data_IF_508606736678
#
_entry.id   IF_508606736678
#
_cell.length_a   1.000
_cell.length_b   1.000
_cell.length_c   1.000
_cell.angle_alpha   90.00
_cell.angle_beta   90.00
_cell.angle_gamma   90.00
#
_symmetry.space_group_name_H-M   'P 1'
#
loop_
_entity.id
_entity.type
_entity.pdbx_description
1 polymer ?
#
# COMPACT_ATOMS: atom_id res chain seq x y z
N UNK A 1 -10.16 -30.94 4.54
CA UNK A 1 -9.85 -30.46 5.85
C UNK A 1 -9.49 -31.91 6.28
N UNK A 2 -8.25 -31.94 6.95
CA UNK A 2 -8.01 -32.91 7.52
C UNK A 2 -7.90 -32.63 9.34
N UNK A 3 -8.92 -32.76 9.79
CA UNK A 3 -9.06 -32.33 11.53
C UNK A 3 -8.78 -33.14 12.42
N UNK A 4 -7.39 -33.89 12.04
CA UNK A 4 -6.80 -34.86 12.86
C UNK A 4 -5.56 -34.26 13.71
N UNK A 5 -5.64 -33.52 14.74
CA UNK A 5 -4.35 -32.80 14.98
C UNK A 5 -3.60 -33.85 16.29
N UNK A 6 -2.36 -33.82 16.19
CA UNK A 6 -1.54 -34.34 17.57
C UNK A 6 -1.05 -33.20 18.56
N UNK A 7 -0.79 -33.81 20.05
CA UNK A 7 0.16 -33.30 20.95
C UNK A 7 1.20 -32.78 19.93
N UNK A 8 1.29 -31.28 19.58
CA UNK A 8 2.71 -30.38 19.49
C UNK A 8 2.40 -30.31 18.33
N UNK A 9 1.32 -29.89 17.68
CA UNK A 9 1.27 -29.78 15.99
C UNK A 9 0.45 -28.04 16.00
N UNK A 10 0.76 -27.41 15.05
CA UNK A 10 0.09 -26.20 14.60
C UNK A 10 -0.64 -26.08 13.80
N UNK A 11 -2.23 -25.65 13.72
CA UNK A 11 -2.66 -25.56 12.46
C UNK A 11 -2.25 -24.14 11.71
N UNK A 12 -2.03 -23.47 10.70
CA UNK A 12 -2.34 -22.71 9.67
C UNK A 12 -3.78 -21.98 9.13
N UNK A 13 -4.82 -21.68 9.13
CA UNK A 13 -5.66 -21.21 8.53
C UNK A 13 -5.79 -19.89 7.83
N UNK A 14 -6.01 -19.73 6.63
CA UNK A 14 -5.84 -18.94 5.18
C UNK A 14 -7.31 -18.22 5.06
N UNK A 15 -8.02 -17.40 5.62
CA UNK A 15 -9.59 -17.56 4.98
C UNK A 15 -9.32 -16.86 3.93
N UNK A 16 -8.73 -16.03 3.75
CA UNK A 16 -9.01 -15.13 2.54
C UNK A 16 -7.69 -15.81 0.73
N UNK A 17 -7.79 -16.86 1.56
CA UNK A 17 -6.68 -17.68 0.57
C UNK A 17 -7.29 -17.75 -0.71
N UNK A 18 -8.73 -17.56 -1.21
CA UNK A 18 -9.36 -17.49 -2.14
C UNK A 18 -9.36 -16.28 -2.99
N UNK A 19 -9.23 -15.06 -2.25
CA UNK A 19 -9.51 -14.12 -2.34
C UNK A 19 -8.21 -12.97 -2.93
N UNK A 20 -8.57 -12.54 -4.57
CA UNK A 20 -8.20 -11.63 -5.09
C UNK A 20 -7.83 -10.42 -4.68
N UNK A 21 -6.88 -9.67 -5.20
CA UNK A 21 -6.56 -8.20 -4.48
C UNK A 21 -8.13 -7.24 -4.58
N UNK A 22 -8.99 -7.97 -5.68
CA UNK A 22 -10.18 -6.89 -5.96
C UNK A 22 -10.94 -7.16 -5.06
N UNK A 23 -11.09 -8.46 -4.38
CA UNK A 23 -12.14 -8.59 -3.67
C UNK A 23 -11.88 -8.24 -2.33
N UNK A 24 -10.70 -8.37 -1.95
CA UNK A 24 -10.40 -7.25 -0.76
C UNK A 24 -10.54 -6.24 -0.75
N UNK A 25 -10.46 -5.46 -2.12
CA UNK A 25 -10.58 -4.04 -1.85
C UNK A 25 -12.34 -3.48 -2.14
N UNK A 26 -12.82 -4.41 -2.90
CA UNK A 26 -14.41 -4.49 -2.93
C UNK A 26 -15.42 -4.24 -1.65
N UNK A 27 -14.43 -5.30 -1.07
CA UNK A 27 -15.38 -5.89 0.37
C UNK A 27 -14.82 -4.80 1.64
N UNK A 28 -13.82 -3.98 1.45
CA UNK A 28 -13.93 -2.82 2.29
C UNK A 28 -14.19 -1.44 2.14
N UNK A 29 -14.54 -1.27 0.51
CA UNK A 29 -15.82 -0.44 0.19
C UNK A 29 -17.17 -0.67 0.47
N UNK A 30 -17.47 -1.82 0.24
CA UNK A 30 -19.20 -2.12 0.49
C UNK A 30 -19.08 -2.24 2.03
N UNK A 31 -18.31 -2.57 2.96
CA UNK A 31 -18.27 -2.73 4.45
C UNK A 31 -18.28 -1.26 5.15
N UNK A 32 -17.42 -0.54 4.38
CA UNK A 32 -17.12 0.86 4.80
C UNK A 32 -15.88 1.25 5.92
N UNK A 33 -15.20 -0.30 5.54
CA UNK A 33 -13.93 -0.55 6.76
C UNK A 33 -13.05 0.85 6.62
N UNK A 34 -12.70 1.45 7.59
CA UNK A 34 -11.69 2.25 7.83
C UNK A 34 -10.20 1.93 7.44
N UNK A 35 -9.67 2.48 6.74
CA UNK A 35 -8.56 2.07 6.21
C UNK A 35 -7.49 3.24 7.00
N UNK A 36 -5.86 2.22 6.90
CA UNK A 36 -5.16 3.38 7.51
C UNK A 36 -4.68 4.14 6.67
N UNK A 37 -3.99 5.42 7.08
CA UNK A 37 -4.03 6.59 6.08
C UNK A 37 -2.37 5.86 4.91
N UNK A 38 -1.76 4.78 5.27
CA UNK A 38 -0.76 4.64 4.27
C UNK A 38 -1.53 4.19 3.18
N UNK A 39 -2.63 3.35 2.95
CA UNK A 39 -3.36 3.29 1.96
C UNK A 39 -3.42 4.05 0.65
N UNK A 40 -3.42 5.42 0.93
CA UNK A 40 -3.83 6.60 0.08
C UNK A 40 -2.49 7.42 -0.23
N UNK A 41 -2.72 7.62 -1.62
CA UNK A 41 -1.74 8.59 -1.67
C UNK A 41 -1.44 9.59 -0.83
N UNK A 42 -0.81 10.08 -0.59
CA UNK A 42 -0.33 11.20 0.36
C UNK A 42 0.41 11.94 -0.30
N UNK A 43 -0.38 14.02 -0.62
CA UNK A 43 0.15 15.28 -1.34
C UNK A 43 1.73 15.35 -0.60
N UNK A 44 2.72 15.28 -1.51
CA UNK A 44 4.28 15.76 -1.50
C UNK A 44 4.36 16.84 -2.48
N UNK A 45 5.32 17.34 -2.29
CA UNK A 45 6.75 17.97 -3.19
C UNK A 45 7.15 17.20 -3.96
N UNK A 46 6.90 17.49 -5.22
CA UNK A 46 7.27 16.61 -6.25
C UNK A 46 8.02 17.32 -7.63
N UNK A 47 9.54 17.17 -7.65
CA UNK A 47 10.35 17.90 -9.04
C UNK A 47 10.28 16.53 -10.44
N UNK A 48 9.81 17.31 -11.42
CA UNK A 48 10.51 16.24 -12.63
C UNK A 48 11.92 16.40 -12.69
N UNK A 49 12.72 15.06 -13.04
CA UNK A 49 13.68 15.71 -13.51
C UNK A 49 13.92 14.16 -14.51
N UNK A 50 14.36 14.26 -15.84
CA UNK A 50 14.55 13.46 -16.58
C UNK A 50 13.24 12.64 -17.09
N UNK A 51 12.27 13.36 -16.88
CA UNK A 51 10.51 12.39 -17.09
C UNK A 51 10.05 11.39 -15.85
N UNK A 52 11.01 11.73 -14.60
CA UNK A 52 10.44 10.76 -13.48
C UNK A 52 9.92 11.82 -12.46
N UNK A 53 9.12 11.54 -11.93
CA UNK A 53 8.65 12.33 -10.25
C UNK A 53 9.33 11.72 -9.26
N UNK A 54 10.32 13.08 -8.56
CA UNK A 54 10.94 12.50 -7.39
C UNK A 54 10.66 13.50 -6.40
N UNK A 55 10.08 12.76 -5.36
CA UNK A 55 10.11 12.99 -4.10
C UNK A 55 10.99 14.22 -3.19
N UNK A 56 10.61 15.65 -2.90
CA UNK A 56 11.02 16.47 -2.47
C UNK A 56 11.57 15.85 -1.36
N UNK A 57 13.15 15.84 -0.67
CA UNK A 57 13.29 15.50 0.64
C UNK A 57 14.51 15.59 1.19
N UNK A 58 15.46 15.62 2.33
CA UNK A 58 16.54 16.68 2.10
C UNK A 58 17.60 15.96 1.48
N UNK A 59 17.44 14.47 1.32
CA UNK A 59 18.52 14.12 0.39
C UNK A 59 18.10 14.21 -1.42
N UNK A 60 17.02 14.90 -1.80
CA UNK A 60 16.73 14.91 -2.63
C UNK A 60 15.75 16.04 -3.22
N UNK A 61 16.84 17.28 -3.37
CA UNK A 61 16.12 18.39 -3.25
C UNK A 61 16.52 18.92 -4.52
N UNK A 62 15.24 20.30 -4.76
CA UNK A 62 15.04 20.84 -6.39
C UNK A 62 16.41 21.37 -6.79
N UNK A 63 17.08 20.79 -7.73
CA UNK A 63 18.37 21.76 -8.35
C UNK A 63 17.91 23.32 -9.51
N UNK A 64 18.72 23.72 -9.42
CA UNK A 64 18.70 24.95 -10.15
C UNK A 64 17.99 24.94 -11.24
N UNK A 65 16.79 25.73 -12.01
CA UNK A 65 16.13 25.52 -12.82
C UNK A 65 14.74 24.32 -13.33
N UNK A 66 15.03 23.77 -12.01
CA UNK A 66 13.91 22.85 -11.69
C UNK A 66 12.53 23.90 -11.00
N UNK A 67 11.59 23.26 -11.53
CA UNK A 67 9.97 23.73 -10.58
C UNK A 67 9.94 22.61 -10.34
N UNK A 68 8.99 22.76 -8.95
CA UNK A 68 8.50 21.43 -8.15
C UNK A 68 6.81 22.02 -8.04
N UNK A 69 6.11 21.02 -7.67
CA UNK A 69 5.18 21.25 -7.41
C UNK A 69 4.56 19.89 -6.51
N UNK A 70 3.32 20.36 -5.84
CA UNK A 70 2.98 19.43 -5.06
C UNK A 70 1.62 18.64 -5.55
N UNK A 71 1.86 16.78 -5.52
CA UNK A 71 0.77 16.20 -6.04
C UNK A 71 0.69 14.79 -5.18
#
# INVERSE_FOLDING_TARGET
FNGKKHPGEHFRVFPLSNWTEMDVWQYIAAEGIELPSLYFAHEREVVERDGVLLAVAEHNRVLEGESSEVR
#
